data_IF_253337323329
#
_entry.id   IF_253337323329
#
_cell.length_a   1.000
_cell.length_b   1.000
_cell.length_c   1.000
_cell.angle_alpha   90.00
_cell.angle_beta   90.00
_cell.angle_gamma   90.00
#
_symmetry.space_group_name_H-M   'P 1'
#
loop_
_entity.id
_entity.type
_entity.pdbx_description
1 polymer ?
#
# COMPACT_ATOMS: atom_id res chain seq x y z
N UNK A 1 1.40 8.38 9.95
CA UNK A 1 0.40 7.27 9.20
C UNK A 1 1.81 6.36 9.02
N UNK A 2 1.01 5.26 9.06
CA UNK A 2 1.52 4.40 9.30
C UNK A 2 0.93 2.68 8.59
N UNK A 3 1.94 2.16 7.68
CA UNK A 3 1.89 0.56 7.26
C UNK A 3 1.39 -0.49 8.30
N UNK A 4 0.32 -0.93 8.89
CA UNK A 4 0.12 -1.75 9.67
C UNK A 4 0.24 -3.32 9.00
N UNK A 5 -0.25 -3.70 8.18
CA UNK A 5 -0.29 -4.96 7.71
C UNK A 5 -0.30 -5.10 6.16
N UNK A 6 0.27 -6.34 5.42
CA UNK A 6 0.48 -6.63 4.29
C UNK A 6 -0.34 -7.63 3.74
N UNK A 7 -1.16 -8.30 2.83
CA UNK A 7 -1.93 -9.24 2.51
C UNK A 7 -2.17 -9.75 0.99
N UNK A 8 -1.66 -11.18 0.48
CA UNK A 8 -2.07 -11.15 -1.22
C UNK A 8 -3.73 -10.78 -0.99
N UNK A 9 -3.98 -10.16 -2.09
CA UNK A 9 -5.52 -9.95 -2.68
C UNK A 9 -5.22 -10.36 -4.23
N UNK A 10 -6.40 -11.16 -4.90
CA UNK A 10 -6.66 -12.08 -6.11
C UNK A 10 -5.68 -11.22 -7.09
N UNK A 11 -3.98 -11.39 -7.24
CA UNK A 11 -3.33 -11.06 -8.59
C UNK A 11 -2.36 -9.72 -7.67
N UNK A 12 -2.53 -9.11 -6.38
CA UNK A 12 -1.79 -8.58 -6.17
C UNK A 12 -1.40 -8.74 -4.18
N UNK A 13 -1.32 -7.26 -4.18
CA UNK A 13 -1.35 -7.05 -2.42
C UNK A 13 -2.29 -5.73 -2.01
N UNK A 14 -2.51 -5.85 -1.01
CA UNK A 14 -3.31 -4.90 -0.31
C UNK A 14 -3.22 -4.51 0.99
N UNK A 15 -2.51 -3.28 1.56
CA UNK A 15 -2.08 -2.94 2.57
C UNK A 15 -2.70 -1.85 3.43
N UNK A 16 -2.81 -2.09 4.58
CA UNK A 16 -3.53 -1.65 5.62
C UNK A 16 -3.11 -0.77 6.11
N UNK A 17 -3.29 0.99 5.97
CA UNK A 17 -2.34 1.87 6.25
C UNK A 17 -3.49 2.53 7.51
N UNK A 18 -3.13 3.59 8.55
CA UNK A 18 -3.68 4.21 9.60
C UNK A 18 -3.08 5.61 9.38
N UNK A 19 -3.88 5.96 9.06
CA UNK A 19 -3.78 8.18 8.59
C UNK A 19 -4.63 8.77 10.32
N UNK A 20 -3.44 9.27 10.45
CA UNK A 20 -3.64 10.38 11.55
C UNK A 20 -4.12 9.26 13.13
N UNK A 21 -3.98 8.03 12.91
CA UNK A 21 -4.26 7.29 14.33
C UNK A 21 -5.36 6.42 14.40
N UNK A 22 -6.43 7.02 13.34
CA UNK A 22 -7.60 6.57 13.71
C UNK A 22 -8.64 6.24 12.44
N UNK A 23 -8.09 6.76 11.23
CA UNK A 23 -8.65 6.32 9.68
C UNK A 23 -7.96 5.22 8.98
N UNK A 24 -8.46 4.11 8.73
CA UNK A 24 -8.36 3.06 8.32
C UNK A 24 -8.64 3.29 6.58
N UNK A 25 -7.37 2.89 5.67
CA UNK A 25 -7.26 3.34 4.16
C UNK A 25 -6.56 2.01 4.07
N UNK A 26 -7.19 1.59 2.37
CA UNK A 26 -6.51 0.81 2.03
C UNK A 26 -5.54 0.86 0.63
N UNK A 27 -4.41 0.38 0.55
CA UNK A 27 -3.39 0.36 -1.24
C UNK A 27 -3.81 -0.57 -1.53
N UNK A 28 -4.74 -1.18 -2.55
CA UNK A 28 -4.67 -2.16 -3.11
C UNK A 28 -3.41 -2.00 -4.34
N UNK A 29 -2.59 -3.12 -4.83
CA UNK A 29 -1.58 -2.79 -5.76
C UNK A 29 -1.83 -4.28 -6.54
N UNK A 30 -2.79 -4.20 -7.46
CA UNK A 30 -2.98 -5.41 -8.97
C UNK A 30 -2.62 -4.98 -10.18
N UNK A 31 -3.25 -6.51 -10.98
CA UNK A 31 -2.66 -5.83 -12.47
C UNK A 31 -3.10 -4.63 -12.95
N UNK A 32 -4.94 -4.60 -12.42
CA UNK A 32 -5.38 -2.94 -12.78
C UNK A 32 -4.95 -1.83 -12.09
N UNK A 33 -3.27 -1.89 -11.47
CA UNK A 33 -2.60 -0.90 -11.13
C UNK A 33 -2.83 -0.09 -9.24
N UNK A 34 -2.48 0.66 -8.94
CA UNK A 34 -2.50 1.10 -7.47
C UNK A 34 -3.87 1.51 -7.46
N UNK A 35 -4.68 0.88 -6.28
CA UNK A 35 -6.21 1.36 -5.83
C UNK A 35 -6.21 2.07 -4.73
N UNK A 36 -6.75 3.15 -4.28
CA UNK A 36 -6.98 3.27 -2.69
C UNK A 36 -8.31 3.43 -2.18
N UNK A 37 -8.91 2.99 -1.27
CA UNK A 37 -10.16 2.74 -0.32
C UNK A 37 -9.97 2.81 0.71
N UNK A 38 -11.20 3.82 1.34
CA UNK A 38 -11.80 5.21 0.28
C UNK A 38 -10.86 5.69 -0.72
N UNK A 39 -11.57 6.74 -1.79
CA UNK A 39 -10.94 7.70 -2.93
C UNK A 39 -10.26 8.44 -2.14
N UNK A 40 -9.15 8.97 -2.09
CA UNK A 40 -8.60 10.01 -1.62
C UNK A 40 -7.92 11.56 -2.25
N UNK A 41 -7.92 12.74 -1.84
CA UNK A 41 -7.20 13.54 -2.44
C UNK A 41 -5.58 12.92 -2.91
N UNK A 42 -5.21 13.51 -4.32
CA UNK A 42 -3.81 13.13 -4.88
C UNK A 42 -2.54 13.66 -4.36
N UNK A 43 -2.56 14.70 -3.20
CA UNK A 43 -1.70 15.04 -2.26
C UNK A 43 -1.71 13.88 -1.51
N UNK A 44 -2.43 13.32 -0.55
CA UNK A 44 -2.70 12.41 0.76
C UNK A 44 -2.13 10.67 -0.29
N UNK A 45 -2.78 10.35 -1.14
CA UNK A 45 -2.49 9.44 -2.13
C UNK A 45 -1.02 9.47 -2.09
N UNK A 46 -0.25 10.56 -3.01
CA UNK A 46 1.05 9.71 -3.06
C UNK A 46 1.60 9.89 -1.71
N UNK A 47 1.00 10.85 -0.40
CA UNK A 47 1.97 10.28 0.97
C UNK A 47 1.73 8.92 1.39
N UNK A 48 0.52 8.39 1.31
CA UNK A 48 0.21 6.89 1.45
C UNK A 48 1.49 5.96 0.27
N UNK A 49 1.49 6.07 -0.53
CA UNK A 49 2.29 5.67 -1.82
C UNK A 49 3.75 5.37 -0.88
N UNK A 50 4.51 6.54 -0.66
CA UNK A 50 5.67 7.16 -0.29
C UNK A 50 5.95 6.02 1.34
N UNK A 51 4.84 6.13 1.86
CA UNK A 51 4.83 4.96 3.04
C UNK A 51 4.66 4.10 2.98
N UNK A 52 4.19 3.37 1.83
CA UNK A 52 4.15 2.02 1.83
C UNK A 52 5.18 1.68 1.13
N UNK A 53 5.94 2.40 0.01
CA UNK A 53 7.41 2.04 -0.84
C UNK A 53 8.17 1.93 0.59
N UNK A 54 8.27 3.17 1.77
CA UNK A 54 9.35 3.13 2.93
C UNK A 54 9.12 1.57 3.32
N UNK A 55 7.51 1.24 3.94
CA UNK A 55 7.35 -0.13 4.58
C UNK A 55 8.01 -1.40 3.87
N UNK A 56 7.82 -1.20 2.77
CA UNK A 56 8.01 -2.64 1.41
C UNK A 56 9.42 -2.56 1.53
N UNK A 57 10.47 -1.18 1.61
CA UNK A 57 11.84 -1.38 1.93
C UNK A 57 12.19 -2.23 3.37
N UNK A 58 11.83 -1.97 4.13
CA UNK A 58 11.96 -2.08 5.53
C UNK A 58 11.48 -3.90 5.91
N UNK A 59 10.47 -4.05 5.03
CA UNK A 59 10.03 -5.43 5.33
C UNK A 59 9.81 -5.98 4.33
N UNK A 60 10.63 -6.70 3.29
CA UNK A 60 10.46 -7.40 2.22
C UNK A 60 9.97 -8.88 2.51
N UNK A 61 10.51 -9.04 3.12
CA UNK A 61 9.83 -10.60 3.68
C UNK A 61 8.08 -10.95 3.95
N UNK A 62 7.73 -9.43 4.03
CA UNK A 62 6.58 -9.32 4.77
C UNK A 62 5.54 -9.40 3.18
N UNK A 63 6.07 -8.84 1.55
CA UNK A 63 5.78 -8.40 0.83
C UNK A 63 5.22 -9.70 0.07
N UNK A 64 3.67 -10.01 -0.82
CA UNK A 64 3.56 -11.17 -1.24
C UNK A 64 4.49 -11.21 -2.57
N UNK A 65 5.13 -12.22 -3.50
CA UNK A 65 5.66 -12.32 -4.25
C UNK A 65 4.97 -11.43 -5.86
N UNK A 66 3.88 -11.34 -5.85
CA UNK A 66 3.25 -10.91 -7.10
C UNK A 66 4.01 -9.16 -6.96
N UNK A 67 3.99 -8.82 -5.99
CA UNK A 67 4.13 -7.28 -5.90
C UNK A 67 5.96 -7.12 -5.92
N UNK A 68 6.14 -7.17 -6.44
CA UNK A 68 8.04 -6.79 -6.51
C UNK A 68 8.15 -5.20 -6.56
N UNK A 69 9.55 -4.82 -5.95
CA UNK A 69 9.37 -3.33 -5.55
C UNK A 69 9.40 -2.35 -6.87
N UNK A 70 9.64 -3.24 -7.73
CA UNK A 70 9.37 -2.35 -9.13
C UNK A 70 7.91 -2.04 -9.39
N UNK A 71 7.14 -2.47 -8.79
CA UNK A 71 5.80 -1.51 -9.50
C UNK A 71 5.30 -0.68 -8.61
N UNK A 72 6.31 -0.18 -7.77
CA UNK A 72 6.29 1.46 -6.99
C UNK A 72 6.69 2.30 -7.36
N UNK A 73 7.50 2.65 -8.61
CA UNK A 73 8.31 3.60 -8.85
C UNK A 73 7.25 4.55 -9.83
#
# INVERSE_FOLDING_TARGET
>A
MEVTGCRADDGGAVFDIVIQGWVMVHLRIGPDGPRMDPPMPRHLEQRVRAAVARWVWRHPSRVPEPVRPATLH
#
